data_IF_160421174646
#
_entry.id   IF_160421174646
#
_cell.length_a   1.000
_cell.length_b   1.000
_cell.length_c   1.000
_cell.angle_alpha   90.00
_cell.angle_beta   90.00
_cell.angle_gamma   90.00
#
_symmetry.space_group_name_H-M   'P 1'
#
loop_
_entity.id
_entity.type
_entity.pdbx_description
1 polymer ?
#
# COMPACT_ATOMS: atom_id res chain seq x y z
N UNK A 1 68.39 -29.19 -22.68
CA UNK A 1 67.59 -28.36 -23.82
C UNK A 1 66.30 -27.82 -23.92
N UNK A 2 66.69 -26.40 -23.82
CA UNK A 2 65.24 -25.46 -22.89
C UNK A 2 64.99 -24.69 -24.33
N UNK A 3 63.50 -25.29 -24.24
CA UNK A 3 62.20 -24.45 -24.66
C UNK A 3 62.44 -23.01 -25.56
N UNK A 4 62.31 -22.95 -27.11
CA UNK A 4 61.93 -21.48 -27.77
C UNK A 4 60.38 -21.92 -27.84
N UNK A 5 59.71 -21.02 -27.65
CA UNK A 5 58.03 -20.68 -27.44
C UNK A 5 57.94 -20.29 -29.44
N UNK A 6 57.43 -20.54 -30.29
CA UNK A 6 56.83 -19.64 -30.82
C UNK A 6 55.59 -18.38 -30.82
N UNK A 7 56.41 -17.25 -30.80
CA UNK A 7 55.48 -15.99 -30.41
C UNK A 7 54.15 -16.48 -31.35
N UNK A 8 52.82 -16.21 -30.57
CA UNK A 8 51.81 -16.07 -31.69
C UNK A 8 51.22 -14.29 -31.93
N UNK A 9 50.88 -13.75 -32.79
CA UNK A 9 51.06 -12.59 -32.25
C UNK A 9 49.19 -12.13 -32.95
N UNK A 10 48.74 -11.47 -31.67
CA UNK A 10 47.06 -11.38 -31.90
C UNK A 10 45.85 -11.17 -30.86
N UNK A 11 46.31 -10.65 -29.72
CA UNK A 11 45.60 -10.55 -28.51
C UNK A 11 44.59 -9.18 -29.32
N UNK A 12 43.84 -9.40 -30.07
CA UNK A 12 42.79 -8.23 -30.55
C UNK A 12 42.25 -8.15 -29.16
N UNK A 13 41.79 -7.97 -28.16
CA UNK A 13 40.79 -7.77 -26.58
C UNK A 13 39.48 -7.17 -28.00
N UNK A 14 38.60 -7.81 -27.87
CA UNK A 14 37.35 -7.47 -28.85
C UNK A 14 36.70 -6.77 -27.09
N UNK A 15 36.54 -5.49 -26.98
CA UNK A 15 35.68 -4.60 -26.07
C UNK A 15 34.81 -5.60 -26.24
N UNK A 16 33.98 -6.30 -25.63
CA UNK A 16 32.50 -6.77 -25.23
C UNK A 16 32.02 -4.99 -24.57
N UNK A 17 31.32 -4.78 -25.41
CA UNK A 17 30.72 -3.29 -25.63
C UNK A 17 29.11 -4.15 -24.26
N UNK A 18 29.30 -3.55 -22.77
CA UNK A 18 28.15 -4.00 -22.32
C UNK A 18 27.13 -3.31 -22.57
N UNK A 19 26.54 -3.24 -24.06
CA UNK A 19 25.62 -2.46 -24.57
C UNK A 19 24.38 -2.98 -25.12
N UNK A 20 23.11 -2.86 -24.43
CA UNK A 20 22.03 -3.22 -24.83
C UNK A 20 21.55 -4.62 -23.71
N UNK A 21 20.93 -4.13 -22.53
CA UNK A 21 20.00 -4.78 -21.65
C UNK A 21 18.70 -5.45 -22.27
N UNK A 22 18.40 -5.98 -23.10
CA UNK A 22 17.48 -6.40 -23.92
C UNK A 22 16.05 -6.08 -23.00
N UNK A 23 15.40 -5.13 -24.10
CA UNK A 23 14.43 -4.75 -23.21
C UNK A 23 13.15 -5.55 -22.52
N UNK A 24 12.99 -6.42 -24.19
CA UNK A 24 11.79 -7.78 -23.41
C UNK A 24 12.24 -8.26 -21.84
N UNK A 25 13.55 -8.59 -21.72
CA UNK A 25 14.20 -9.38 -20.34
C UNK A 25 14.02 -8.05 -19.60
N UNK A 26 14.05 -6.84 -19.38
CA UNK A 26 13.98 -5.92 -18.52
C UNK A 26 12.50 -6.02 -17.76
N UNK A 27 11.57 -6.09 -18.94
CA UNK A 27 10.18 -6.17 -18.97
C UNK A 27 9.35 -7.42 -18.13
N UNK A 28 10.37 -8.80 -18.67
CA UNK A 28 9.47 -9.73 -17.66
C UNK A 28 10.08 -10.13 -16.09
N UNK A 29 11.55 -9.16 -16.29
CA UNK A 29 12.27 -9.28 -14.57
C UNK A 29 11.34 -8.31 -14.01
N UNK A 30 10.79 -6.78 -14.19
CA UNK A 30 9.87 -5.92 -13.84
C UNK A 30 8.66 -6.93 -13.59
N UNK A 31 7.67 -7.98 -14.22
CA UNK A 31 6.43 -8.60 -14.05
C UNK A 31 6.86 -9.11 -12.95
N UNK A 32 7.62 -10.50 -13.09
CA UNK A 32 8.02 -11.29 -11.89
C UNK A 32 8.53 -10.47 -10.32
N UNK A 33 9.14 -9.15 -10.41
CA UNK A 33 9.27 -8.49 -9.09
C UNK A 33 7.98 -8.11 -8.57
N UNK A 34 6.89 -8.15 -9.77
CA UNK A 34 5.48 -7.31 -9.30
C UNK A 34 4.47 -8.50 -8.51
N UNK A 35 4.38 -9.96 -9.45
CA UNK A 35 4.26 -11.17 -8.56
C UNK A 35 4.91 -11.42 -7.82
N UNK A 36 6.14 -11.59 -7.32
CA UNK A 36 6.54 -11.97 -6.26
C UNK A 36 6.17 -10.63 -4.80
N UNK A 37 5.94 -9.47 -5.47
CA UNK A 37 5.42 -8.25 -4.72
C UNK A 37 4.59 -8.72 -3.99
N UNK A 38 3.27 -8.86 -4.91
CA UNK A 38 1.79 -9.52 -4.66
C UNK A 38 1.41 -10.58 -3.87
N UNK A 39 2.29 -11.85 -4.04
CA UNK A 39 2.66 -12.61 -2.94
C UNK A 39 3.14 -12.47 -1.74
N UNK A 40 3.94 -11.50 -1.59
CA UNK A 40 4.59 -11.06 -0.14
C UNK A 40 3.48 -10.11 0.49
N UNK A 41 2.55 -9.50 -0.40
CA UNK A 41 1.59 -8.58 0.34
C UNK A 41 0.34 -8.90 0.73
N UNK A 42 0.11 -10.24 -0.23
CA UNK A 42 -0.83 -11.36 0.54
C UNK A 42 -0.87 -11.88 2.12
N UNK A 43 0.54 -12.07 1.88
CA UNK A 43 0.52 -12.29 3.94
C UNK A 43 1.13 -11.29 4.78
N UNK A 44 2.26 -10.19 4.32
CA UNK A 44 2.67 -9.51 5.31
C UNK A 44 2.27 -8.20 4.92
N UNK A 45 1.15 -7.50 4.02
CA UNK A 45 0.56 -6.53 3.40
C UNK A 45 -1.05 -6.25 4.01
N UNK A 46 -0.71 -5.00 4.64
CA UNK A 46 -2.24 -4.74 5.30
C UNK A 46 -2.82 -3.51 4.80
N UNK A 47 -3.94 -3.68 4.49
CA UNK A 47 -5.07 -2.48 4.17
C UNK A 47 -5.99 -2.13 5.44
N UNK A 48 -5.69 -0.71 5.97
CA UNK A 48 -6.53 -0.51 6.75
C UNK A 48 -7.19 0.91 6.92
N UNK A 49 -8.67 1.26 7.34
CA UNK A 49 -8.93 2.63 7.53
C UNK A 49 -9.55 2.65 9.12
N UNK A 50 -8.68 3.40 9.57
CA UNK A 50 -8.34 4.26 10.84
C UNK A 50 -9.75 5.31 11.03
N UNK A 51 -10.40 5.15 11.74
CA UNK A 51 -11.79 6.13 12.06
C UNK A 51 -10.96 7.25 13.19
N UNK A 52 -10.72 8.60 13.15
CA UNK A 52 -9.63 9.05 14.09
C UNK A 52 -10.58 10.23 14.89
N UNK A 53 -11.15 10.38 16.13
CA UNK A 53 -12.03 11.41 16.74
C UNK A 53 -10.62 12.57 16.58
N UNK A 54 -11.07 13.95 15.95
CA UNK A 54 -10.61 15.04 16.38
C UNK A 54 -11.38 16.19 16.31
N UNK A 55 -10.91 17.17 16.81
CA UNK A 55 -12.03 18.41 17.57
C UNK A 55 -11.83 19.21 16.34
N UNK A 56 -10.93 19.39 15.07
CA UNK A 56 -11.02 20.22 13.94
C UNK A 56 -11.69 19.72 12.98
N UNK A 57 -12.63 18.24 13.21
CA UNK A 57 -12.79 17.16 11.87
C UNK A 57 -14.25 18.07 11.97
N UNK A 58 -14.95 18.24 10.90
CA UNK A 58 -16.72 18.53 10.24
C UNK A 58 -17.57 17.94 11.27
N UNK A 59 -17.46 16.72 11.22
CA UNK A 59 -18.61 15.76 12.08
C UNK A 59 -17.53 14.89 13.68
N UNK A 60 -16.79 15.32 13.98
CA UNK A 60 -16.26 14.96 15.18
C UNK A 60 -14.81 13.80 14.63
N UNK A 61 -14.50 13.52 13.48
CA UNK A 61 -14.30 12.19 12.99
C UNK A 61 -13.18 12.30 11.59
N UNK A 62 -12.10 11.97 11.38
CA UNK A 62 -11.74 11.76 10.14
C UNK A 62 -11.48 10.35 9.86
N UNK A 63 -11.53 9.71 8.44
CA UNK A 63 -11.30 8.81 8.13
C UNK A 63 -9.90 8.76 7.50
N UNK A 64 -9.15 7.86 7.75
CA UNK A 64 -7.84 7.67 7.05
C UNK A 64 -7.15 6.27 6.79
N UNK A 65 -7.48 6.23 5.32
CA UNK A 65 -7.33 4.87 4.86
C UNK A 65 -5.83 4.62 4.69
N UNK A 66 -5.12 3.64 4.98
CA UNK A 66 -3.50 3.40 5.05
C UNK A 66 -3.28 2.03 4.59
N UNK A 67 -1.85 1.96 3.37
CA UNK A 67 -1.58 0.52 3.17
C UNK A 67 -0.58 0.15 3.36
N UNK A 68 -0.15 -1.06 4.44
CA UNK A 68 0.99 -1.17 4.87
C UNK A 68 1.97 -2.59 4.63
N UNK A 69 3.19 -2.71 4.55
CA UNK A 69 3.80 -3.62 4.39
C UNK A 69 4.89 -3.69 5.71
N UNK A 70 4.72 -4.59 6.50
CA UNK A 70 5.45 -4.67 7.55
C UNK A 70 6.45 -5.76 7.72
N UNK A 71 7.78 -5.59 7.94
CA UNK A 71 9.34 -6.72 7.58
C UNK A 71 10.29 -6.70 8.72
N UNK A 72 11.35 -7.24 9.55
CA UNK A 72 11.90 -7.35 10.17
C UNK A 72 13.09 -6.38 9.38
N UNK A 73 14.02 -5.58 9.88
CA UNK A 73 14.81 -4.72 9.29
C UNK A 73 15.89 -5.77 8.13
N UNK A 74 16.45 -6.79 8.89
CA UNK A 74 17.27 -7.73 7.86
C UNK A 74 16.24 -7.78 6.63
N UNK A 75 15.09 -7.97 6.32
CA UNK A 75 14.47 -7.79 4.82
C UNK A 75 14.31 -6.53 4.53
N UNK A 76 15.11 -5.59 4.80
CA UNK A 76 14.35 -4.09 4.47
C UNK A 76 14.64 -3.88 3.04
N UNK A 77 15.02 -4.95 1.83
CA UNK A 77 15.31 -4.89 0.44
C UNK A 77 13.89 -4.67 -0.01
N UNK A 78 13.02 -5.68 0.47
CA UNK A 78 11.79 -6.02 -0.20
C UNK A 78 10.91 -4.91 0.24
N UNK A 79 11.07 -4.52 1.25
CA UNK A 79 10.02 -2.61 1.43
C UNK A 79 10.92 -1.65 0.25
N UNK A 80 12.31 -1.58 0.17
CA UNK A 80 12.83 -0.79 -0.79
C UNK A 80 12.11 -1.22 -2.60
N UNK A 81 12.03 -2.78 -2.78
CA UNK A 81 11.40 -3.22 -3.65
C UNK A 81 9.66 -2.30 -3.94
N UNK A 82 8.89 -2.74 -2.74
CA UNK A 82 7.22 -2.33 -2.91
C UNK A 82 7.52 -0.49 -2.99
N UNK A 83 8.53 0.05 -2.64
CA UNK A 83 9.04 1.89 -2.46
C UNK A 83 8.98 1.78 -4.12
N UNK A 84 9.68 1.35 -4.77
CA UNK A 84 10.21 1.25 -6.20
C UNK A 84 8.86 0.90 -7.03
N UNK A 85 8.69 -0.31 -6.60
CA UNK A 85 7.22 -0.29 -7.61
C UNK A 85 6.07 0.53 -7.37
N UNK A 86 6.09 0.79 -6.58
CA UNK A 86 5.18 2.26 -6.35
C UNK A 86 5.18 3.51 -6.58
N UNK A 87 6.55 3.77 -6.56
CA UNK A 87 7.75 5.04 -6.97
C UNK A 87 6.94 6.20 -5.99
N UNK A 88 6.65 5.63 -4.56
CA UNK A 88 5.92 6.55 -3.65
C UNK A 88 6.07 5.74 -2.33
N UNK A 89 5.46 6.23 -1.06
CA UNK A 89 5.82 5.80 0.72
C UNK A 89 6.78 5.98 0.72
N UNK A 90 6.87 5.74 2.36
CA UNK A 90 7.82 5.97 3.44
C UNK A 90 8.33 4.47 4.40
N UNK A 91 9.47 4.68 4.15
CA UNK A 91 9.93 3.30 5.23
C UNK A 91 10.61 3.82 6.67
N UNK A 92 9.93 3.52 7.59
CA UNK A 92 10.26 4.09 9.17
C UNK A 92 10.41 2.64 9.50
N UNK A 93 10.82 2.86 10.89
CA UNK A 93 10.75 1.76 11.71
C UNK A 93 9.62 2.04 12.63
N UNK A 94 8.84 0.70 13.27
CA UNK A 94 7.67 0.50 14.17
C UNK A 94 7.83 1.44 15.73
N UNK A 95 6.75 1.92 15.71
CA UNK A 95 7.18 2.96 17.01
C UNK A 95 7.48 2.18 18.13
N UNK A 96 6.66 1.13 18.35
CA UNK A 96 6.36 -0.07 19.15
C UNK A 96 7.93 -1.19 19.67
N UNK A 97 8.56 -1.29 18.20
CA UNK A 97 9.20 -2.34 17.60
C UNK A 97 10.40 -1.88 16.66
N UNK A 98 11.94 -1.61 17.16
CA UNK A 98 12.66 -0.65 15.91
C UNK A 98 13.07 -1.71 15.16
N UNK A 99 12.76 -3.13 15.65
CA UNK A 99 13.13 -4.12 14.56
C UNK A 99 12.32 -4.57 13.62
N UNK A 100 11.37 -4.11 13.34
CA UNK A 100 10.39 -4.22 12.74
C UNK A 100 10.51 -2.48 11.92
N UNK A 101 10.71 -2.46 10.35
CA UNK A 101 9.86 -1.39 9.64
C UNK A 101 8.70 -1.59 8.92
N UNK A 102 8.50 -0.71 8.71
CA UNK A 102 6.93 -0.23 7.55
C UNK A 102 7.23 0.35 6.66
N UNK A 103 6.85 0.05 5.97
CA UNK A 103 6.76 0.75 4.30
C UNK A 103 5.16 0.78 4.60
N UNK A 104 4.94 2.53 4.13
CA UNK A 104 3.55 2.85 4.17
C UNK A 104 3.11 4.02 3.15
N UNK A 105 1.78 3.92 2.90
CA UNK A 105 1.65 5.09 1.82
C UNK A 105 -0.03 5.30 2.69
N UNK A 106 0.00 6.50 2.89
CA UNK A 106 -0.92 7.22 3.41
C UNK A 106 -1.89 7.82 2.43
N UNK A 107 -1.25 8.64 1.26
CA UNK A 107 -2.00 9.65 0.53
C UNK A 107 -2.58 8.90 -0.49
N UNK A 108 -3.90 9.16 -0.43
CA UNK A 108 -5.46 8.63 -1.18
C UNK A 108 -5.14 9.01 -2.29
N UNK A 109 -4.53 10.09 -2.80
CA UNK A 109 -4.23 9.60 -4.32
C UNK A 109 -3.41 8.90 -4.82
N UNK A 110 -2.43 8.74 -3.90
CA UNK A 110 -1.37 7.85 -4.46
C UNK A 110 -2.34 6.29 -4.40
N UNK A 111 -3.10 5.98 -3.09
CA UNK A 111 -3.47 4.55 -3.00
C UNK A 111 -4.06 4.37 -4.28
N UNK A 112 -5.01 5.33 -4.67
CA UNK A 112 -6.16 5.02 -5.88
C UNK A 112 -4.99 5.02 -7.18
N UNK A 113 -3.92 5.79 -7.48
CA UNK A 113 -3.66 5.30 -8.57
C UNK A 113 -2.47 4.32 -8.46
N UNK A 114 -2.04 4.08 -7.60
CA UNK A 114 -0.93 3.07 -7.61
C UNK A 114 -0.95 1.97 -6.89
N UNK A 115 -2.14 1.98 -5.30
CA UNK A 115 -2.10 0.82 -4.84
C UNK A 115 -3.00 -0.07 -5.23
N UNK A 116 -4.37 0.09 -5.36
CA UNK A 116 -5.45 -0.30 -5.91
C UNK A 116 -5.46 -1.07 -7.26
N UNK A 117 -4.77 -0.21 -8.52
CA UNK A 117 -4.44 -0.92 -9.30
C UNK A 117 -3.64 -2.37 -9.66
N UNK A 118 -2.52 -1.93 -8.81
CA UNK A 118 -1.37 -3.18 -8.29
C UNK A 118 -2.39 -4.31 -8.33
N UNK A 119 -3.36 -3.72 -6.57
CA UNK A 119 -3.44 -4.95 -6.05
C UNK A 119 -4.70 -5.86 -6.75
N UNK A 120 -5.46 -5.18 -7.90
CA UNK A 120 -6.12 -5.82 -8.66
C UNK A 120 -5.94 -6.54 -9.84
N UNK A 121 -4.55 -5.93 -10.22
CA UNK A 121 -3.52 -6.70 -11.50
C UNK A 121 -3.09 -7.92 -10.91
N UNK A 122 -2.31 -8.10 -9.43
CA UNK A 122 -1.48 -8.78 -9.11
C UNK A 122 -1.95 -9.59 -8.19
N UNK A 123 -3.51 -9.42 -7.57
CA UNK A 123 -4.02 -10.09 -6.53
C UNK A 123 -5.14 -11.07 -6.52
N UNK A 124 -5.70 -11.04 -7.74
CA UNK A 124 -6.29 -11.83 -8.58
C UNK A 124 -6.52 -13.04 -7.91
N UNK A 125 -6.35 -13.89 -6.98
CA UNK A 125 -6.74 -14.88 -6.43
C UNK A 125 -6.16 -14.85 -4.61
N UNK A 126 -6.30 -13.40 -4.51
CA UNK A 126 -5.88 -13.59 -3.00
C UNK A 126 -7.31 -13.67 -2.20
N UNK A 127 -6.76 -14.17 -1.12
CA UNK A 127 -7.91 -14.28 0.03
C UNK A 127 -8.49 -13.22 0.27
N UNK A 128 -8.34 -12.16 0.26
CA UNK A 128 -8.19 -10.05 0.77
C UNK A 128 -9.29 -9.73 -0.40
N UNK A 129 -9.34 -10.16 -1.34
CA UNK A 129 -10.62 -9.86 -2.70
C UNK A 129 -11.67 -9.09 -1.73
N UNK A 130 -12.79 -9.23 -0.54
CA UNK A 130 -14.11 -8.49 -0.64
C UNK A 130 -13.39 -7.63 -0.05
N UNK A 131 -11.99 -7.41 0.85
CA UNK A 131 -11.67 -6.48 2.01
C UNK A 131 -10.62 -5.24 0.67
N UNK A 132 -10.27 -5.88 -0.37
CA UNK A 132 -9.76 -4.74 -0.98
C UNK A 132 -10.92 -4.42 -1.57
N UNK A 133 -12.15 -4.69 -2.44
CA UNK A 133 -13.02 -3.88 -3.14
C UNK A 133 -13.60 -3.01 -2.02
N UNK A 134 -14.11 -3.09 -0.85
CA UNK A 134 -14.30 -2.55 0.40
C UNK A 134 -13.63 -0.78 0.52
N UNK A 135 -12.10 -1.77 0.37
CA UNK A 135 -11.15 0.02 0.56
C UNK A 135 -11.02 0.34 -0.55
N UNK A 136 -11.55 -0.13 -1.98
CA UNK A 136 -11.08 0.54 -3.10
C UNK A 136 -12.45 1.49 -2.90
N UNK A 137 -13.56 1.14 -2.48
CA UNK A 137 -14.56 2.07 -2.77
C UNK A 137 -14.94 2.95 -1.76
N UNK A 138 -14.32 2.86 -0.49
CA UNK A 138 -13.76 3.82 0.26
C UNK A 138 -13.05 4.87 0.35
N UNK A 139 -12.15 4.26 -0.82
CA UNK A 139 -11.32 5.21 -1.35
C UNK A 139 -11.81 5.81 -2.45
N UNK A 140 -12.90 5.62 -3.50
CA UNK A 140 -13.37 6.34 -4.45
C UNK A 140 -14.59 7.29 -3.65
N UNK A 141 -15.31 6.60 -2.76
CA UNK A 141 -16.19 7.93 -1.75
C UNK A 141 -15.32 8.82 -1.36
N UNK A 142 -14.39 9.07 -0.87
CA UNK A 142 -13.01 10.16 -0.22
C UNK A 142 -12.66 10.79 -1.36
N UNK A 143 -11.76 9.94 -2.45
CA UNK A 143 -11.10 11.10 -3.50
C UNK A 143 -11.92 11.57 -4.54
N UNK A 144 -12.91 10.69 -4.70
CA UNK A 144 -13.39 11.31 -6.19
C UNK A 144 -15.09 11.76 -5.69
N UNK A 145 -16.33 11.06 -5.06
CA UNK A 145 -17.07 11.22 -4.68
C UNK A 145 -17.23 12.87 -3.62
N UNK A 146 -16.11 13.04 -3.00
CA UNK A 146 -15.68 13.58 -1.89
C UNK A 146 -16.97 13.33 -0.56
N UNK A 147 -17.48 12.32 -0.45
CA UNK A 147 -18.48 11.72 0.72
C UNK A 147 -18.23 12.12 2.13
N UNK A 148 -17.11 12.05 2.08
CA UNK A 148 -16.35 12.30 3.75
C UNK A 148 -16.47 13.84 4.07
N UNK A 149 -17.10 14.75 3.11
CA UNK A 149 -17.49 15.99 3.80
C UNK A 149 -18.87 16.26 3.45
N UNK A 150 -19.76 15.54 3.54
CA UNK A 150 -21.40 15.33 3.93
C UNK A 150 -21.67 14.35 5.16
N UNK A 151 -22.50 14.40 6.03
CA UNK A 151 -22.46 13.82 6.81
C UNK A 151 -22.69 12.18 6.86
N UNK A 152 -23.67 12.38 6.04
CA UNK A 152 -24.74 10.73 5.62
C UNK A 152 -23.53 10.14 4.68
N UNK A 153 -22.23 10.27 4.05
CA UNK A 153 -21.58 10.20 3.14
C UNK A 153 -20.60 9.97 4.41
N UNK A 154 -20.38 10.65 5.07
CA UNK A 154 -19.21 10.15 6.32
C UNK A 154 -19.69 8.37 7.17
N UNK A 155 -21.31 8.65 7.40
CA UNK A 155 -21.97 7.55 8.11
C UNK A 155 -21.59 6.29 6.89
N UNK A 156 -21.78 6.57 5.85
CA UNK A 156 -21.93 5.34 4.82
C UNK A 156 -20.26 4.89 4.64
N UNK A 157 -19.12 5.84 5.05
CA UNK A 157 -17.74 5.47 4.44
C UNK A 157 -17.50 4.53 6.53
N UNK A 158 -18.11 5.09 7.11
CA UNK A 158 -17.79 4.26 8.29
C UNK A 158 -18.00 3.27 8.46
N UNK A 159 -19.89 2.46 7.72
CA UNK A 159 -20.32 1.99 7.97
C UNK A 159 -19.59 0.45 6.82
N UNK A 160 -18.27 1.01 6.00
CA UNK A 160 -17.56 0.02 5.11
C UNK A 160 -16.49 0.08 5.63
N UNK A 161 -16.21 1.05 6.53
CA UNK A 161 -14.58 0.76 7.45
C UNK A 161 -14.80 -0.29 8.38
N UNK A 162 -16.24 -0.10 9.09
CA UNK A 162 -16.22 -1.40 10.19
C UNK A 162 -16.62 -2.53 9.19
N UNK A 163 -17.58 -2.74 8.55
CA UNK A 163 -17.35 -4.09 7.94
C UNK A 163 -16.34 -4.75 7.71
N UNK A 164 -15.56 -3.62 6.22
CA UNK A 164 -13.58 -4.25 6.37
C UNK A 164 -13.40 -4.92 7.48
N UNK A 165 -13.29 -4.14 8.48
CA UNK A 165 -12.77 -4.72 9.96
C UNK A 165 -13.24 -6.07 10.33
N UNK A 166 -14.37 -6.32 10.21
CA UNK A 166 -15.12 -8.04 10.49
C UNK A 166 -14.68 -9.11 9.42
N UNK A 167 -14.16 -8.65 8.19
CA UNK A 167 -13.13 -9.67 6.94
C UNK A 167 -12.03 -9.55 7.32
N UNK A 168 -11.25 -8.95 8.57
CA UNK A 168 -10.09 -8.76 8.86
C UNK A 168 -9.48 -9.50 10.21
N UNK A 169 -8.78 -10.62 10.15
CA UNK A 169 -8.15 -11.01 11.35
C UNK A 169 -7.26 -10.31 12.17
N UNK A 170 -7.76 -8.88 12.60
CA UNK A 170 -6.58 -7.25 13.13
C UNK A 170 -7.32 -7.31 14.47
N UNK A 171 -6.38 -5.97 14.95
CA UNK A 171 -7.12 -5.81 16.25
C UNK A 171 -8.72 -5.36 16.24
N UNK A 172 -9.54 -5.89 16.98
CA UNK A 172 -10.77 -4.80 17.14
C UNK A 172 -10.94 -3.51 16.91
N UNK A 173 -11.95 -2.93 16.63
CA UNK A 173 -12.32 -1.60 16.35
C UNK A 173 -12.56 -1.21 17.80
N UNK A 174 -12.04 -0.05 18.63
CA UNK A 174 -12.09 0.73 20.51
C UNK A 174 -13.29 0.81 20.42
N UNK A 175 -14.34 0.78 19.94
CA UNK A 175 -15.38 1.88 19.73
C UNK A 175 -16.26 1.48 18.87
N UNK A 176 -18.03 1.03 19.63
CA UNK A 176 -18.93 0.48 18.80
C UNK A 176 -19.35 0.74 17.49
N UNK A 177 -19.44 0.67 16.31
CA UNK A 177 -20.44 1.26 15.30
C UNK A 177 -21.40 2.00 15.38
N UNK A 178 -21.92 1.98 16.66
CA UNK A 178 -23.99 2.77 16.57
C UNK A 178 -23.02 3.91 17.74
N UNK A 179 -21.62 3.71 18.53
CA UNK A 179 -21.08 5.04 19.32
C UNK A 179 -20.76 5.88 18.69
N UNK A 180 -20.09 5.10 17.87
CA UNK A 180 -19.42 6.43 16.09
C UNK A 180 -20.65 7.02 15.67
N UNK A 181 -21.44 6.38 15.15
CA UNK A 181 -22.88 7.07 14.91
C UNK A 181 -23.19 7.89 15.26
N UNK A 182 -23.66 7.70 16.85
CA UNK A 182 -24.52 8.74 17.23
C UNK A 182 -23.82 10.04 17.34
N UNK A 183 -22.68 9.88 17.52
CA UNK A 183 -21.30 10.73 18.04
C UNK A 183 -21.69 11.90 16.11
N UNK A 184 -21.49 10.87 15.27
CA UNK A 184 -21.74 12.18 14.16
C UNK A 184 -22.14 12.96 13.91
N UNK A 185 -23.89 12.25 14.56
CA UNK A 185 -25.44 12.90 14.29
C UNK A 185 -25.32 13.61 15.54
N UNK A 186 -25.09 13.89 16.30
CA UNK A 186 -24.77 14.63 17.89
C UNK A 186 -24.33 16.10 17.41
N UNK A 187 -23.35 16.05 16.42
CA UNK A 187 -22.75 17.78 16.66
C UNK A 187 -23.48 18.03 15.36
N UNK A 188 -24.76 17.97 15.48
CA UNK A 188 -26.30 18.78 15.06
C UNK A 188 -26.84 20.01 16.17
N UNK A 189 -26.15 21.04 15.95
CA UNK A 189 -26.50 22.18 16.32
C UNK A 189 -27.55 22.45 15.02
N UNK A 190 -28.57 22.61 15.02
CA UNK A 190 -29.05 23.33 13.64
C UNK A 190 -28.81 24.74 14.09
N UNK A 191 -28.13 25.49 12.69
CA UNK A 191 -28.28 26.69 13.17
C UNK A 191 -29.75 27.32 13.01
N UNK A 192 -30.35 27.50 13.95
CA UNK A 192 -31.39 28.37 14.40
C UNK A 192 -31.10 29.66 13.47
N UNK A 193 -31.66 30.05 12.26
CA UNK A 193 -31.83 30.98 11.80
C UNK A 193 -32.96 31.75 12.14
#
# INVERSE_FOLDING_TARGET
MCWEDPCIPGYRGGEKVLGGVNQQERLSITEAKKWFLAGFIEGEGSLVVSIKEHPSAKFGYYVDPEFFIYQHKNGKSILELAKKIFQTGKIRPKSDNKDVLVFSITNRRSIKEKVIPFLKKYMVFSAKKKIIDIFEEIIEAMEVRKEHQTRDGLISIVRKAYAMSENSKGKERKRELKEVIDRILRDHMPDIS
#
